data_IF_150151334632
#
_entry.id   IF_150151334632
#
_cell.length_a   1.000
_cell.length_b   1.000
_cell.length_c   1.000
_cell.angle_alpha   90.00
_cell.angle_beta   90.00
_cell.angle_gamma   90.00
#
_symmetry.space_group_name_H-M   'P 1'
#
loop_
_entity.id
_entity.type
_entity.pdbx_description
1 polymer ?
#
# COMPACT_ATOMS: atom_id res chain seq x y z
N UNK A 1 -23.66 -46.35 1.96
CA UNK A 1 -22.79 -45.84 2.55
C UNK A 1 -22.76 -44.06 1.78
N UNK A 2 -23.53 -43.35 2.97
CA UNK A 2 -23.23 -41.38 1.64
C UNK A 2 -21.70 -41.40 2.26
N UNK A 3 -21.77 -40.74 1.47
CA UNK A 3 -20.08 -40.05 0.96
C UNK A 3 -19.66 -38.76 1.40
N UNK A 4 -19.48 -38.30 2.26
CA UNK A 4 -19.48 -36.92 2.47
C UNK A 4 -18.48 -36.43 1.75
N UNK A 5 -19.00 -35.15 1.04
CA UNK A 5 -18.95 -34.78 0.11
C UNK A 5 -17.72 -33.27 0.99
N UNK A 6 -16.73 -33.21 1.44
CA UNK A 6 -16.43 -32.40 2.19
C UNK A 6 -16.23 -31.15 1.43
N UNK A 7 -16.97 -29.85 1.75
CA UNK A 7 -16.25 -28.71 1.05
C UNK A 7 -14.57 -28.47 0.84
N UNK A 8 -14.34 -28.42 -0.21
CA UNK A 8 -13.26 -27.74 -0.52
C UNK A 8 -13.12 -26.31 -0.02
N UNK A 9 -12.46 -26.11 0.97
CA UNK A 9 -12.22 -24.46 1.12
C UNK A 9 -12.03 -23.88 0.17
N UNK A 10 -12.62 -23.07 -0.43
CA UNK A 10 -12.21 -21.92 -1.36
C UNK A 10 -11.16 -21.40 -0.86
N UNK A 11 -10.21 -21.83 -1.59
CA UNK A 11 -8.98 -21.04 -1.95
C UNK A 11 -9.86 -19.64 -2.71
N UNK A 12 -9.53 -18.51 -1.97
CA UNK A 12 -9.61 -17.28 -2.46
C UNK A 12 -8.75 -17.26 -3.36
N UNK A 13 -8.83 -17.11 -4.47
CA UNK A 13 -8.24 -16.91 -5.62
C UNK A 13 -7.38 -15.48 -5.26
N UNK A 14 -6.37 -15.51 -4.49
CA UNK A 14 -5.12 -14.10 -4.12
C UNK A 14 -4.56 -14.00 -4.96
N UNK A 15 -4.70 -12.32 -5.64
CA UNK A 15 -3.99 -11.89 -6.74
C UNK A 15 -2.58 -11.11 -6.20
N UNK A 16 -1.42 -11.29 -7.42
CA UNK A 16 0.00 -10.99 -7.13
C UNK A 16 0.74 -11.21 -5.51
N UNK A 17 0.17 -12.60 -5.23
CA UNK A 17 1.56 -13.31 -4.64
C UNK A 17 2.27 -13.79 -5.59
N UNK A 18 3.42 -13.70 -4.86
CA UNK A 18 4.86 -14.33 -5.36
C UNK A 18 5.86 -13.55 -5.37
N UNK A 19 6.90 -14.10 -6.37
CA UNK A 19 8.24 -13.17 -5.63
C UNK A 19 8.33 -12.41 -7.46
N UNK A 20 8.24 -11.32 -6.97
CA UNK A 20 8.54 -10.37 -8.61
C UNK A 20 9.94 -9.11 -8.15
N UNK A 21 10.70 -9.09 -9.41
CA UNK A 21 12.16 -8.84 -9.40
C UNK A 21 12.37 -7.96 -10.14
N UNK A 22 12.39 -6.64 -10.51
CA UNK A 22 12.28 -5.78 -9.27
C UNK A 22 11.03 -5.62 -8.91
N UNK A 23 10.26 -5.08 -7.59
CA UNK A 23 9.57 -5.33 -7.22
C UNK A 23 8.50 -4.19 -7.33
N UNK A 24 7.26 -4.34 -7.98
CA UNK A 24 6.50 -3.12 -8.66
C UNK A 24 5.20 -2.68 -7.14
N UNK A 25 4.80 -1.78 -6.85
CA UNK A 25 3.62 -1.46 -6.25
C UNK A 25 2.47 -2.27 -5.96
N UNK A 26 1.31 -2.52 -5.78
CA UNK A 26 0.55 -3.37 -5.50
C UNK A 26 0.35 -5.40 -5.08
N UNK A 27 1.57 -5.55 -4.92
CA UNK A 27 1.80 -7.09 -4.45
C UNK A 27 2.21 -7.18 -3.39
N UNK A 28 1.80 -8.29 -2.91
CA UNK A 28 1.88 -8.71 -1.47
C UNK A 28 3.90 -8.76 -0.87
N UNK A 29 2.87 -8.05 0.58
CA UNK A 29 4.07 -7.90 1.44
C UNK A 29 3.70 -8.89 2.66
N UNK A 30 4.64 -9.45 2.89
CA UNK A 30 4.88 -10.16 4.32
C UNK A 30 5.04 -9.77 5.39
N UNK A 31 4.86 -10.12 6.99
CA UNK A 31 5.80 -9.80 7.65
C UNK A 31 5.36 -10.85 8.70
N UNK A 32 6.09 -10.96 10.31
CA UNK A 32 5.60 -11.99 11.27
C UNK A 32 4.36 -12.05 11.75
N UNK A 33 3.61 -10.91 11.02
CA UNK A 33 2.21 -10.99 11.85
C UNK A 33 0.52 -10.91 11.10
N UNK A 34 1.42 -10.97 9.32
CA UNK A 34 0.37 -11.25 8.56
C UNK A 34 1.01 -10.57 7.06
N UNK A 35 0.06 -10.59 6.15
CA UNK A 35 -0.49 -10.35 4.83
C UNK A 35 -1.05 -9.15 4.30
N UNK A 36 -0.13 -8.40 3.50
CA UNK A 36 -0.69 -7.12 2.99
C UNK A 36 -0.31 -6.51 1.45
N UNK A 37 -0.51 -5.75 1.42
CA UNK A 37 0.03 -5.34 -0.77
C UNK A 37 1.08 -4.07 -0.17
N UNK A 38 1.66 -4.11 -1.28
CA UNK A 38 2.67 -2.46 -1.10
C UNK A 38 2.50 -1.68 -1.99
N UNK A 39 2.45 -0.76 -1.78
CA UNK A 39 1.92 0.87 -2.38
C UNK A 39 2.79 1.47 -3.48
N UNK A 40 4.10 1.41 -3.14
CA UNK A 40 4.74 1.94 -4.86
C UNK A 40 6.46 2.05 -3.71
N UNK A 41 7.13 2.39 -4.75
CA UNK A 41 8.61 2.58 -4.59
C UNK A 41 8.30 4.23 -4.22
N UNK A 42 9.23 4.70 -3.40
CA UNK A 42 9.27 6.06 -3.21
C UNK A 42 10.74 6.28 -2.82
N UNK A 43 11.17 7.82 -3.10
CA UNK A 43 12.62 8.67 -2.35
C UNK A 43 12.42 8.84 -1.02
N UNK A 44 12.94 8.44 -0.14
CA UNK A 44 12.77 9.59 1.26
C UNK A 44 14.35 9.47 2.01
N UNK A 45 14.78 10.91 1.59
CA UNK A 45 16.07 11.71 2.37
C UNK A 45 17.36 10.77 1.22
N UNK A 46 16.82 11.00 0.09
CA UNK A 46 17.56 10.23 -0.96
C UNK A 46 17.80 8.92 -1.32
N UNK A 47 17.24 8.00 -0.44
CA UNK A 47 17.12 6.36 -0.46
C UNK A 47 16.12 5.99 -1.14
N UNK A 48 15.96 5.19 -1.87
CA UNK A 48 14.99 4.00 -2.01
C UNK A 48 14.23 3.29 -1.59
N UNK A 49 12.78 3.56 -1.03
CA UNK A 49 12.29 2.51 -0.04
C UNK A 49 10.92 1.86 -1.01
N UNK A 50 10.43 0.77 -0.50
CA UNK A 50 9.04 0.28 -0.67
C UNK A 50 8.47 0.28 0.70
N UNK A 51 7.05 1.38 -0.25
CA UNK A 51 5.95 1.67 0.75
C UNK A 51 5.02 0.59 1.01
N UNK A 52 4.57 0.53 2.16
CA UNK A 52 2.94 -0.23 2.92
C UNK A 52 2.49 0.34 4.00
N UNK A 53 1.57 -0.80 4.37
CA UNK A 53 0.42 -0.09 5.71
C UNK A 53 1.62 -0.54 6.67
N UNK A 54 2.26 0.27 7.82
CA UNK A 54 2.44 0.36 9.00
C UNK A 54 2.11 -0.88 9.49
N UNK A 55 1.03 -1.14 9.88
CA UNK A 55 0.14 -1.70 10.57
C UNK A 55 -0.21 -3.22 10.10
N UNK A 56 0.97 -3.71 9.13
CA UNK A 56 1.70 -4.75 8.91
C UNK A 56 2.16 -5.55 9.95
N UNK A 57 3.53 -4.42 10.35
CA UNK A 57 4.50 -5.01 11.49
C UNK A 57 4.23 -4.69 12.94
N UNK A 58 2.93 -4.36 13.22
CA UNK A 58 2.75 -4.42 14.51
C UNK A 58 1.79 -5.50 15.18
N UNK A 59 1.82 -6.04 16.46
CA UNK A 59 1.31 -6.70 16.93
C UNK A 59 0.68 -6.41 18.07
N UNK A 60 -0.46 -5.65 18.30
CA UNK A 60 -1.01 -5.41 19.98
C UNK A 60 -2.27 -6.37 20.05
N UNK A 61 -2.49 -6.85 20.74
CA UNK A 61 -4.05 -7.30 20.75
C UNK A 61 -4.57 -6.74 21.66
N UNK A 62 -4.20 -5.91 22.08
CA UNK A 62 -5.21 -4.75 23.17
C UNK A 62 -5.38 -3.14 22.50
N UNK A 63 -5.25 -3.17 20.96
CA UNK A 63 -5.62 -2.14 20.20
C UNK A 63 -5.55 -2.43 18.51
N UNK A 64 -7.07 -1.77 17.81
CA UNK A 64 -7.10 -1.83 16.56
C UNK A 64 -5.71 -2.01 15.94
N UNK A 65 -4.92 -2.94 15.15
CA UNK A 65 -3.07 -2.88 14.60
C UNK A 65 -3.15 -1.80 14.20
N UNK A 66 -3.98 -0.85 13.64
CA UNK A 66 -3.61 0.56 12.90
C UNK A 66 -3.53 1.66 14.29
N UNK A 67 -3.98 1.72 15.47
CA UNK A 67 -3.78 2.26 16.15
C UNK A 67 -2.56 1.93 17.08
N UNK A 68 -2.07 0.88 17.10
CA UNK A 68 -1.08 0.44 17.78
C UNK A 68 0.21 1.85 17.87
N UNK A 69 0.94 2.06 18.97
CA UNK A 69 2.06 2.68 19.21
C UNK A 69 3.67 2.04 19.19
N UNK A 70 3.58 1.00 19.07
CA UNK A 70 4.68 -0.12 19.06
C UNK A 70 5.20 0.78 18.11
N UNK A 71 7.04 0.26 17.80
CA UNK A 71 7.62 0.87 17.38
C UNK A 71 7.87 -0.47 16.00
N UNK A 72 8.06 -0.39 14.96
CA UNK A 72 8.01 -2.02 13.75
C UNK A 72 9.72 -1.58 13.48
N UNK A 73 10.27 -0.47 13.36
CA UNK A 73 11.85 -0.66 13.02
C UNK A 73 12.71 -1.83 13.08
N UNK A 74 12.98 -1.80 11.92
CA UNK A 74 13.66 -3.77 12.37
C UNK A 74 13.12 -5.20 12.23
N UNK A 75 11.78 -4.32 12.07
CA UNK A 75 10.92 -5.92 12.23
C UNK A 75 10.79 -6.42 10.16
N UNK A 76 10.93 -7.69 10.04
CA UNK A 76 11.41 -8.19 8.45
C UNK A 76 9.94 -7.80 7.70
N UNK A 77 10.43 -7.83 6.25
CA UNK A 77 9.77 -7.64 5.49
C UNK A 77 10.13 -8.89 4.29
N UNK A 78 8.89 -9.45 3.80
CA UNK A 78 9.18 -11.05 3.10
C UNK A 78 8.02 -10.56 1.91
N UNK A 79 8.45 -10.97 0.80
CA UNK A 79 7.65 -11.79 -0.04
C UNK A 79 7.59 -12.76 -0.61
N UNK A 80 6.34 -13.57 -0.61
CA UNK A 80 6.12 -15.11 -0.59
C UNK A 80 6.81 -15.19 1.00
N UNK A 81 7.60 -16.45 0.91
CA UNK A 81 8.58 -16.47 2.09
C UNK A 81 10.36 -16.33 2.35
N UNK A 82 10.06 -15.17 0.91
CA UNK A 82 11.24 -14.83 0.68
C UNK A 82 11.71 -13.22 1.19
N UNK A 83 12.77 -13.51 2.23
CA UNK A 83 12.98 -12.22 3.09
C UNK A 83 13.86 -11.15 2.02
N UNK A 84 13.32 -9.74 1.94
CA UNK A 84 14.08 -8.82 0.99
C UNK A 84 14.70 -7.74 1.88
N UNK A 85 13.98 -7.70 3.26
CA UNK A 85 14.67 -6.33 3.73
C UNK A 85 13.93 -6.17 5.66
N UNK A 86 13.65 -4.89 5.90
CA UNK A 86 12.88 -4.66 6.70
C UNK A 86 12.45 -3.13 7.10
N UNK A 87 11.61 -2.97 7.82
CA UNK A 87 11.45 -1.64 8.31
C UNK A 87 12.15 -0.53 8.38
N UNK A 88 12.53 0.27 7.91
CA UNK A 88 13.92 1.16 8.52
C UNK A 88 12.89 2.09 8.69
N UNK A 89 11.76 2.97 8.40
CA UNK A 89 11.25 4.20 8.89
C UNK A 89 9.80 3.60 9.17
N UNK A 90 8.70 4.30 9.46
CA UNK A 90 7.43 4.19 10.18
C UNK A 90 6.76 5.51 10.54
N UNK A 91 5.75 5.92 9.88
CA UNK A 91 4.59 7.30 10.41
C UNK A 91 3.43 6.79 11.48
N UNK A 92 3.33 6.78 12.19
CA UNK A 92 1.76 6.71 12.91
C UNK A 92 0.88 7.65 12.40
N UNK A 93 1.15 8.49 12.32
CA UNK A 93 -0.35 9.43 11.86
C UNK A 93 -0.67 9.92 10.36
N UNK A 94 0.11 8.07 9.57
CA UNK A 94 -0.45 7.92 8.05
C UNK A 94 -0.44 6.55 7.81
N UNK A 95 -0.41 5.99 8.93
CA UNK A 95 0.08 4.33 8.81
C UNK A 95 0.59 3.51 7.32
N UNK A 96 1.94 4.54 7.73
CA UNK A 96 3.07 3.89 6.51
C UNK A 96 3.89 3.39 7.26
N UNK A 97 4.71 2.34 6.68
CA UNK A 97 6.04 2.31 6.77
C UNK A 97 7.14 1.88 5.53
N UNK A 98 8.38 2.23 5.26
CA UNK A 98 9.38 2.33 4.59
C UNK A 98 9.99 1.36 4.71
N UNK A 99 9.89 -0.14 3.86
CA UNK A 99 11.17 -1.25 3.59
C UNK A 99 12.02 -0.92 2.58
N UNK A 100 13.43 -1.22 2.50
CA UNK A 100 14.38 -1.17 1.77
C UNK A 100 14.76 -2.64 1.66
N UNK A 101 15.32 -2.86 0.60
CA UNK A 101 16.18 -3.90 0.42
C UNK A 101 17.58 -3.75 0.46
N UNK A 102 17.94 -4.74 1.43
CA UNK A 102 18.91 -5.41 1.83
C UNK A 102 19.94 -5.97 1.12
N UNK A 103 21.18 -5.52 0.59
CA UNK A 103 22.03 -6.33 -0.01
C UNK A 103 22.61 -7.59 0.61
N UNK A 104 22.11 -8.53 0.73
CA UNK A 104 22.54 -9.61 0.71
C UNK A 104 23.65 -9.64 1.81
N UNK A 105 23.11 -9.84 3.11
CA UNK A 105 24.04 -10.29 4.31
C UNK A 105 23.66 -11.58 4.99
N UNK A 106 22.40 -12.34 4.67
CA UNK A 106 22.21 -13.46 4.67
C UNK A 106 22.66 -14.63 4.00
N UNK A 107 23.48 -15.48 3.84
CA UNK A 107 23.90 -16.22 3.48
C UNK A 107 22.92 -17.51 2.68
N UNK A 108 22.54 -17.35 1.71
CA UNK A 108 21.65 -18.32 0.97
C UNK A 108 20.62 -17.48 0.04
N UNK A 109 20.10 -16.38 0.37
CA UNK A 109 19.30 -15.52 -0.15
C UNK A 109 19.24 -15.09 -1.34
N UNK A 110 18.25 -14.65 -2.11
CA UNK A 110 18.51 -14.17 -3.68
C UNK A 110 19.13 -13.10 -3.65
N UNK A 111 19.65 -12.19 -4.77
CA UNK A 111 20.15 -10.74 -4.97
C UNK A 111 18.64 -10.33 -5.11
N UNK A 112 18.25 -9.39 -5.00
CA UNK A 112 17.33 -8.73 -6.04
C UNK A 112 17.75 -7.42 -6.35
N UNK A 113 17.00 -6.93 -7.89
CA UNK A 113 17.23 -5.98 -8.49
C UNK A 113 16.67 -4.40 -7.87
N UNK A 114 15.90 -4.81 -7.12
CA UNK A 114 15.17 -3.46 -6.39
C UNK A 114 13.69 -3.44 -6.45
N UNK A 115 13.50 -1.75 -6.16
CA UNK A 115 12.20 -1.20 -6.40
C UNK A 115 11.97 -0.90 -7.64
N UNK A 116 11.01 -0.97 -8.45
CA UNK A 116 10.41 -0.52 -9.86
C UNK A 116 9.17 0.72 -9.42
N UNK A 117 9.73 2.07 -10.34
CA UNK A 117 8.37 2.67 -10.94
C UNK A 117 7.03 2.34 -11.02
N UNK A 118 6.54 0.85 -11.09
CA UNK A 118 5.30 0.88 -11.83
C UNK A 118 4.19 -0.16 -10.55
N UNK A 119 3.07 -0.75 -10.90
CA UNK A 119 2.33 -1.00 -10.17
C UNK A 119 2.04 -2.24 -11.16
N UNK A 120 1.67 -3.59 -10.45
CA UNK A 120 1.73 -4.98 -11.44
C UNK A 120 0.05 -4.92 -12.18
N UNK A 121 0.64 -5.12 -12.92
CA UNK A 121 -0.83 -5.66 -14.41
C UNK A 121 -1.41 -3.64 -14.26
N UNK A 122 -0.61 -2.93 -14.53
CA UNK A 122 -0.64 -1.41 -15.27
C UNK A 122 0.09 -0.85 -15.87
N UNK A 123 -0.46 -0.73 -17.23
CA UNK A 123 1.04 0.16 -18.22
C UNK A 123 1.13 1.76 -17.28
N UNK A 124 2.56 2.17 -17.34
CA UNK A 124 2.60 3.38 -17.20
C UNK A 124 3.64 3.09 -16.13
N UNK A 125 4.29 4.52 -15.53
CA UNK A 125 5.06 4.33 -14.66
C UNK A 125 4.52 5.69 -13.84
N UNK A 126 4.94 5.65 -12.19
CA UNK A 126 4.64 6.53 -11.25
C UNK A 126 5.90 7.88 -11.55
N UNK A 127 4.74 9.29 -11.93
CA UNK A 127 5.66 10.02 -11.98
C UNK A 127 5.56 11.20 -11.00
N UNK A 128 4.67 10.47 -10.23
CA UNK A 128 4.30 11.43 -8.76
C UNK A 128 3.01 11.23 -8.08
N UNK A 129 2.26 12.54 -7.30
CA UNK A 129 1.09 12.19 -6.63
C UNK A 129 -0.06 13.67 -7.23
N UNK A 130 -0.98 13.17 -6.84
CA UNK A 130 -2.26 14.05 -7.15
C UNK A 130 -2.04 15.17 -5.90
N UNK A 131 -2.26 16.36 -6.04
CA UNK A 131 -2.27 17.28 -5.23
C UNK A 131 -3.50 17.46 -4.50
N UNK A 132 -3.33 18.73 -3.52
CA UNK A 132 -4.74 19.04 -2.90
C UNK A 132 -5.77 19.36 -3.76
N UNK A 133 -5.82 20.30 -4.90
CA UNK A 133 -6.60 21.05 -6.13
C UNK A 133 -7.32 20.02 -7.14
N UNK A 134 -6.17 18.80 -7.09
CA UNK A 134 -6.62 17.76 -8.03
C UNK A 134 -7.36 16.84 -7.43
N UNK A 135 -6.92 16.44 -6.34
CA UNK A 135 -8.24 15.75 -5.15
C UNK A 135 -9.44 16.47 -5.46
N UNK A 136 -9.11 17.59 -4.84
CA UNK A 136 -11.15 18.55 -5.61
C UNK A 136 -11.24 18.38 -6.71
N UNK A 137 -10.51 18.96 -7.87
CA UNK A 137 -11.10 18.69 -9.19
C UNK A 137 -11.66 16.99 -9.66
N UNK A 138 -11.19 16.21 -8.93
CA UNK A 138 -11.59 14.94 -9.06
C UNK A 138 -12.75 14.20 -8.40
N UNK A 139 -12.59 14.79 -7.52
CA UNK A 139 -14.27 14.93 -6.27
C UNK A 139 -15.45 15.65 -6.77
N UNK A 140 -15.03 16.61 -7.38
CA UNK A 140 -16.05 17.50 -8.13
C UNK A 140 -16.52 16.99 -9.40
N UNK A 141 -15.58 16.69 -9.92
CA UNK A 141 -16.12 15.51 -11.23
C UNK A 141 -16.24 14.35 -11.18
N UNK A 142 -16.34 13.64 -10.36
CA UNK A 142 -16.50 12.25 -9.91
C UNK A 142 -15.35 11.36 -10.91
N UNK A 143 -14.28 11.95 -11.15
CA UNK A 143 -12.89 11.83 -11.88
C UNK A 143 -12.49 9.67 -11.33
N UNK A 144 -12.76 9.04 -12.27
CA UNK A 144 -11.91 7.76 -11.92
C UNK A 144 -10.43 7.50 -10.84
N UNK A 145 -10.57 6.70 -9.57
CA UNK A 145 -9.55 6.16 -8.92
C UNK A 145 -9.14 4.57 -9.12
N UNK A 146 -7.93 4.31 -9.43
CA UNK A 146 -7.55 2.63 -9.91
C UNK A 146 -6.59 2.11 -8.44
N UNK A 147 -7.32 1.15 -8.19
CA UNK A 147 -6.56 0.48 -7.32
C UNK A 147 -6.06 -0.94 -7.16
N UNK A 148 -4.89 -1.32 -6.23
CA UNK A 148 -4.45 -2.45 -6.58
C UNK A 148 -4.76 -3.27 -5.10
N UNK A 149 -4.95 -4.35 -4.48
CA UNK A 149 -5.05 -5.27 -3.40
C UNK A 149 -4.36 -6.71 -3.81
N UNK A 150 -3.88 -7.09 -3.02
CA UNK A 150 -3.76 -8.77 -3.27
C UNK A 150 -5.06 -9.66 -3.33
N UNK A 151 -5.94 -9.25 -2.29
CA UNK A 151 -7.55 -9.97 -2.13
C UNK A 151 -8.29 -9.51 -2.92
N UNK A 152 -8.42 -7.99 -3.49
CA UNK A 152 -9.54 -7.78 -4.21
C UNK A 152 -9.17 -7.42 -5.73
N UNK A 153 -7.49 -7.95 -6.05
CA UNK A 153 -7.33 -7.42 -6.92
C UNK A 153 -7.54 -5.99 -7.68
N UNK A 154 -7.45 -5.77 -8.83
CA UNK A 154 -7.97 -4.56 -9.57
C UNK A 154 -9.21 -3.96 -9.47
N UNK A 155 -9.32 -2.93 -8.81
CA UNK A 155 -10.29 -1.92 -8.52
C UNK A 155 -10.31 -0.93 -9.37
N UNK A 156 -11.84 0.36 -9.54
CA UNK A 156 -11.78 1.29 -9.83
C UNK A 156 -13.05 1.84 -9.24
N UNK A 157 -12.88 3.07 -8.52
CA UNK A 157 -13.70 3.65 -8.02
C UNK A 157 -13.61 5.22 -8.11
N UNK A 158 -14.13 6.09 -7.27
CA UNK A 158 -14.12 7.48 -7.03
C UNK A 158 -13.66 8.27 -5.49
N UNK A 159 -12.89 9.02 -5.65
CA UNK A 159 -12.95 10.24 -4.30
C UNK A 159 -14.34 10.16 -3.38
N UNK A 160 -14.70 10.00 -2.26
CA UNK A 160 -16.20 10.49 -2.23
C UNK A 160 -16.14 11.39 -1.23
N UNK A 161 -14.89 11.53 -0.17
CA UNK A 161 -14.81 12.61 1.02
C UNK A 161 -13.29 12.15 1.59
N UNK A 162 -13.00 13.97 1.87
CA UNK A 162 -11.95 13.79 3.16
C UNK A 162 -12.12 13.17 4.05
N UNK A 163 -11.61 12.43 5.19
CA UNK A 163 -12.12 11.64 6.03
C UNK A 163 -11.24 12.74 7.31
N UNK A 164 -11.45 13.05 8.25
CA UNK A 164 -11.17 13.63 9.62
C UNK A 164 -10.50 12.17 10.79
N UNK A 165 -10.67 11.05 9.91
CA UNK A 165 -10.57 9.84 11.37
C UNK A 165 -9.26 9.58 11.79
N UNK A 166 -9.38 9.63 13.23
CA UNK A 166 -9.85 8.62 14.24
C UNK A 166 -8.97 7.31 14.56
N UNK A 167 -7.47 7.56 15.77
CA UNK A 167 -7.56 6.68 16.89
C UNK A 167 -7.98 7.10 17.91
N UNK A 168 -7.85 6.58 18.95
CA UNK A 168 -7.91 6.85 20.36
C UNK A 168 -7.70 8.46 20.37
N UNK A 169 -7.89 9.13 21.65
CA UNK A 169 -7.05 9.80 22.29
C UNK A 169 -5.36 10.68 22.19
N UNK A 170 -5.29 9.28 21.78
CA UNK A 170 -3.21 9.41 21.96
C UNK A 170 -2.65 9.17 20.39
N UNK A 171 -3.93 9.01 19.03
CA UNK A 171 -2.94 8.39 18.27
C UNK A 171 -4.34 9.44 16.63
N UNK A 172 -3.36 10.00 16.14
CA UNK A 172 -4.56 10.67 14.75
C UNK A 172 -3.76 10.67 13.88
N UNK A 173 -4.93 9.58 13.17
CA UNK A 173 -4.60 9.23 11.54
C UNK A 173 -4.51 10.84 11.05
N UNK A 174 -3.80 11.12 9.59
CA UNK A 174 -4.30 12.72 9.02
C UNK A 174 -4.52 12.19 7.76
N UNK A 175 -5.16 13.35 7.33
CA UNK A 175 -5.17 13.31 5.65
C UNK A 175 -5.98 12.68 5.05
N UNK A 176 -6.79 11.52 6.04
CA UNK A 176 -7.71 10.65 5.10
C UNK A 176 -8.37 11.02 3.68
N UNK A 177 -8.15 10.13 2.94
CA UNK A 177 -9.20 9.77 1.92
C UNK A 177 -10.36 8.88 1.71
N UNK A 178 -11.25 8.87 1.51
CA UNK A 178 -11.75 7.62 1.21
C UNK A 178 -12.61 7.77 -0.50
N UNK A 179 -12.60 6.33 -0.63
CA UNK A 179 -12.73 5.99 -2.51
C UNK A 179 -13.48 4.82 -2.28
N UNK A 180 -14.21 4.87 -3.02
CA UNK A 180 -15.29 3.79 -3.48
C UNK A 180 -14.86 2.66 -3.76
N UNK A 181 -13.00 2.50 -4.01
CA UNK A 181 -12.52 1.27 -4.51
C UNK A 181 -13.01 0.23 -3.30
N UNK A 182 -13.16 -0.83 -3.82
CA UNK A 182 -13.23 -2.33 -2.70
C UNK A 182 -11.42 -2.06 -2.04
N UNK A 183 -12.03 -2.72 -0.48
CA UNK A 183 -10.78 -2.70 -0.06
C UNK A 183 -11.26 -4.60 1.28
N UNK A 184 -10.89 -5.39 1.19
CA UNK A 184 -10.43 -6.75 2.26
C UNK A 184 -9.57 -6.45 2.93
N UNK A 185 -9.25 -7.47 3.78
CA UNK A 185 -8.31 -8.16 4.82
C UNK A 185 -7.07 -8.55 3.59
N UNK A 186 -6.10 -8.05 3.82
CA UNK A 186 -5.23 -7.89 3.20
C UNK A 186 -4.32 -7.05 1.96
N UNK A 187 -5.37 -6.02 1.30
CA UNK A 187 -5.26 -5.22 0.59
C UNK A 187 -4.50 -4.35 1.02
N UNK A 188 -4.41 -3.78 2.50
CA UNK A 188 -3.94 -2.54 3.52
C UNK A 188 -2.34 -2.59 2.79
N UNK A 189 -2.34 -1.06 2.76
CA UNK A 189 -1.38 -0.83 1.96
C UNK A 189 -1.03 -0.63 0.24
N UNK A 190 -2.35 -0.52 0.06
CA UNK A 190 -2.67 -0.82 -1.70
C UNK A 190 -2.40 0.16 -2.14
N UNK A 191 -1.94 0.94 -3.17
CA UNK A 191 -1.80 1.49 -3.95
C UNK A 191 -3.46 2.22 -4.69
N UNK A 192 -3.58 3.64 -4.55
CA UNK A 192 -4.65 4.20 -5.18
C UNK A 192 -4.16 5.35 -5.61
N UNK A 193 -4.35 5.58 -7.18
CA UNK A 193 -3.65 5.97 -7.88
C UNK A 193 -4.44 6.85 -9.18
N UNK A 194 -4.27 7.45 -9.63
CA UNK A 194 -4.76 8.17 -11.29
C UNK A 194 -4.03 7.64 -12.58
N UNK A 195 -4.68 7.46 -13.22
CA UNK A 195 -3.94 7.25 -14.71
C UNK A 195 -4.07 8.03 -16.23
N UNK A 196 -3.23 8.77 -16.23
CA UNK A 196 -2.89 9.95 -17.60
C UNK A 196 -2.10 9.77 -18.73
N UNK A 197 -2.53 9.91 -20.08
CA UNK A 197 -2.24 9.87 -21.35
C UNK A 197 -1.31 10.95 -22.08
N UNK A 198 -0.04 10.86 -21.93
CA UNK A 198 0.68 12.06 -22.36
C UNK A 198 1.60 11.98 -23.13
N UNK A 199 1.70 12.34 -24.64
CA UNK A 199 2.90 12.55 -25.28
C UNK A 199 3.04 11.13 -25.74
N UNK A 200 2.06 10.56 -25.66
CA UNK A 200 2.12 8.43 -26.19
C UNK A 200 2.67 7.42 -25.12
N UNK A 201 2.64 8.09 -23.62
CA UNK A 201 3.20 7.48 -22.36
C UNK A 201 2.12 7.17 -21.96
N UNK A 202 1.46 6.36 -21.11
CA UNK A 202 0.95 6.20 -19.08
C UNK A 202 1.78 7.06 -18.55
N UNK A 203 1.17 7.76 -17.14
CA UNK A 203 2.04 8.30 -16.23
C UNK A 203 0.67 7.76 -15.12
N UNK A 204 1.24 7.18 -13.95
CA UNK A 204 0.71 6.85 -13.03
C UNK A 204 1.09 8.29 -12.05
N UNK A 205 -0.29 8.89 -11.21
CA UNK A 205 -0.20 9.30 -9.74
C UNK A 205 -0.45 9.29 -8.64
N UNK A 206 0.24 9.15 -7.48
CA UNK A 206 -0.48 8.38 -6.43
C UNK A 206 -1.67 9.68 -5.68
N UNK A 207 -2.60 8.97 -5.80
CA UNK A 207 -4.11 9.14 -4.58
C UNK A 207 -3.28 9.12 -3.37
N UNK A 208 -3.65 7.87 -2.57
CA UNK A 208 -3.47 7.59 -1.26
C UNK A 208 -2.95 6.47 -1.31
N UNK A 209 -2.56 5.91 -0.03
CA UNK A 209 -2.28 4.30 0.30
C UNK A 209 -3.56 3.82 1.41
N UNK A 210 -4.31 3.02 0.87
CA UNK A 210 -5.32 2.54 0.81
C UNK A 210 -4.78 1.47 2.33
N UNK A 211 -5.69 1.57 3.63
CA UNK A 211 -4.86 0.96 5.00
C UNK A 211 -5.78 0.78 5.37
N UNK A 212 -7.13 0.75 5.49
CA UNK A 212 -8.37 0.59 6.16
C UNK A 212 -10.11 0.83 5.43
N UNK A 213 -10.78 -0.38 6.02
CA UNK A 213 -11.88 -0.29 4.96
C UNK A 213 -13.13 0.30 5.81
N UNK A 214 -13.86 0.73 4.91
CA UNK A 214 -15.42 1.48 5.79
C UNK A 214 -15.94 0.00 5.90
N UNK A 215 -17.13 0.64 6.56
CA UNK A 215 -18.22 -0.90 6.80
C UNK A 215 -19.26 -1.02 5.89
N UNK A 216 -18.69 -0.75 4.61
CA UNK A 216 -19.46 -0.93 3.27
C UNK A 216 -18.59 -2.04 2.23
N UNK A 217 -16.80 -1.77 2.88
CA UNK A 217 -15.85 -2.43 2.31
C UNK A 217 -15.18 -1.59 0.85
N UNK A 218 -14.96 -0.54 1.19
CA UNK A 218 -14.32 0.63 1.14
C UNK A 218 -13.06 0.95 0.86
N UNK A 219 -12.18 1.63 0.53
CA UNK A 219 -11.12 2.11 0.73
C UNK A 219 -11.10 3.23 1.54
N UNK A 220 -9.87 3.48 2.68
CA UNK A 220 -9.37 4.40 3.27
C UNK A 220 -8.19 4.80 3.10
N UNK A 221 -7.80 5.75 3.40
CA UNK A 221 -6.12 5.52 3.23
C UNK A 221 -5.49 7.43 3.10
N UNK A 222 -4.50 7.33 4.23
CA UNK A 222 -3.59 8.39 4.19
C UNK A 222 -3.14 8.65 2.50
N UNK A 223 -3.27 10.50 2.39
CA UNK A 223 -2.96 10.83 1.00
C UNK A 223 -1.57 10.77 0.71
N UNK A 224 -1.14 10.91 -0.64
CA UNK A 224 -0.19 10.74 -1.26
C UNK A 224 0.61 12.26 -1.41
N UNK A 225 -0.28 13.32 -1.37
CA UNK A 225 0.47 14.78 -0.78
C UNK A 225 0.52 15.14 0.41
N UNK A 226 -0.30 14.70 1.18
CA UNK A 226 -0.02 15.12 2.49
C UNK A 226 1.52 14.25 2.83
N UNK A 227 2.02 13.52 2.76
CA UNK A 227 3.33 12.27 2.82
C UNK A 227 4.25 13.02 2.30
N UNK A 228 3.76 13.18 0.93
CA UNK A 228 4.97 13.98 0.52
C UNK A 228 5.43 15.50 1.08
N UNK A 229 4.33 16.61 1.46
CA UNK A 229 4.35 18.09 1.73
C UNK A 229 5.00 17.78 3.50
N UNK A 230 4.40 16.87 4.25
CA UNK A 230 4.51 16.81 5.43
C UNK A 230 5.77 16.27 5.74
N UNK A 231 6.18 14.76 5.01
CA UNK A 231 6.96 14.00 5.54
C UNK A 231 8.48 14.04 4.51
N UNK A 232 8.18 14.54 3.26
CA UNK A 232 9.07 14.72 2.22
C UNK A 232 9.11 13.37 1.31
N UNK A 233 8.51 12.79 1.31
CA UNK A 233 8.35 11.40 0.89
C UNK A 233 8.15 11.51 -0.69
N UNK A 234 8.80 11.44 -1.69
CA UNK A 234 8.73 11.78 -3.07
C UNK A 234 8.52 10.23 -3.65
N UNK A 235 7.09 9.96 -4.56
CA UNK A 235 6.71 9.28 -5.42
C UNK A 235 7.26 9.08 -6.97
N UNK A 236 7.97 10.21 -7.54
CA UNK A 236 9.24 10.69 -8.61
C UNK A 236 10.20 10.30 -8.04
N UNK A 237 10.94 9.70 -9.12
CA UNK A 237 13.02 9.34 -8.54
C UNK A 237 13.15 9.07 -10.09
N UNK A 238 12.69 9.44 -11.23
CA UNK A 238 13.77 9.88 -12.07
C UNK A 238 14.46 11.58 -11.94
#
# INVERSE_FOLDING_TARGET
MPVAITRREEYQDTYYNGNYDPVPGGVEQNSSTGTATSTARVDYGGNLYLMGARHLWVDDPNVQDSCSTQDPTGENAYQSDDYYGHVKHHFQDYDAALTNIEADDQEGQPQRDGFTDTIVDENGYIEGYVDSNGIDDMMANNLEVRKRGITTGPTTGVIEEYLDNYCSTSVTRRSLLHVSNEQQSGDSGGPVYDRDYFEGNYYLFMVSLATQATGASEAVGSTAHSMANNLGIQWRTR
#
